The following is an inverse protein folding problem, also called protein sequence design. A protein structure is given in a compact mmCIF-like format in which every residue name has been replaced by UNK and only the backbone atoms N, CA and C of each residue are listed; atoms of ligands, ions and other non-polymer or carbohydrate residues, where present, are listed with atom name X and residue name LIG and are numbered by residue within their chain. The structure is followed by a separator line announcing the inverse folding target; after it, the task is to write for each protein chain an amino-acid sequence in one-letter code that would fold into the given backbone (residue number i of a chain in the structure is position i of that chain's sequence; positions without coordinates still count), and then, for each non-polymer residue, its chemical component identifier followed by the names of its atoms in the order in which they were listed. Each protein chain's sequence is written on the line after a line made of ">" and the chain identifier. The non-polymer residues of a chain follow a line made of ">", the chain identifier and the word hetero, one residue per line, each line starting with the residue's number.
data_IF_055934077663
#
_entry.id   IF_055934077663
#
_cell.length_a   1.000
_cell.length_b   1.000
_cell.length_c   1.000
_cell.angle_alpha   90.00
_cell.angle_beta   90.00
_cell.angle_gamma   90.00
#
_symmetry.space_group_name_H-M   'P 1'
#
loop_
_entity.id
_entity.type
_entity.pdbx_description
1 polymer ?
#
# COMPACT_ATOMS: atom_id res chain seq x y z
N UNK A 1 25.13 11.66 15.32
CA UNK A 1 24.16 12.50 14.24
C UNK A 1 24.23 13.79 14.13
N UNK A 2 24.40 14.64 15.01
CA UNK A 2 24.11 16.02 15.32
C UNK A 2 25.87 16.85 14.61
N UNK A 3 26.70 15.97 14.85
CA UNK A 3 28.06 16.38 14.57
C UNK A 3 28.08 16.28 12.77
N UNK A 4 27.30 15.19 12.21
CA UNK A 4 27.60 15.22 11.06
C UNK A 4 27.01 16.05 10.08
N UNK A 5 25.65 16.45 10.66
CA UNK A 5 24.72 17.73 10.20
C UNK A 5 25.12 18.85 10.04
N UNK A 6 26.18 19.20 11.07
CA UNK A 6 26.89 20.63 11.01
C UNK A 6 27.79 20.67 10.42
N UNK A 7 28.21 19.38 10.08
CA UNK A 7 29.90 19.49 8.99
C UNK A 7 29.37 19.14 7.52
N UNK A 8 28.55 18.78 7.75
CA UNK A 8 27.51 18.68 6.07
C UNK A 8 26.80 20.11 6.13
N UNK A 9 26.23 21.06 6.70
CA UNK A 9 25.89 22.13 6.30
C UNK A 9 27.11 23.07 6.13
N UNK A 10 28.00 22.90 6.65
CA UNK A 10 29.26 23.59 6.43
C UNK A 10 29.97 23.78 5.20
N UNK A 11 29.77 22.28 4.44
CA UNK A 11 30.12 22.05 3.35
C UNK A 11 29.66 22.37 2.10
N UNK A 12 27.95 22.02 2.51
CA UNK A 12 27.27 22.72 1.47
C UNK A 12 27.31 24.32 1.48
N UNK A 13 27.47 25.20 2.90
CA UNK A 13 27.64 26.61 2.95
C UNK A 13 29.41 26.89 1.69
N UNK A 14 29.94 26.01 1.80
CA UNK A 14 31.01 26.17 1.00
C UNK A 14 30.85 25.89 -0.45
N UNK A 15 30.39 24.78 -0.59
CA UNK A 15 29.96 24.79 -1.99
C UNK A 15 29.20 25.77 -2.58
N UNK A 16 28.00 26.28 -1.76
CA UNK A 16 26.76 27.27 -2.37
C UNK A 16 28.31 28.75 -2.87
N UNK A 17 29.02 28.88 -2.17
CA UNK A 17 30.01 30.55 -2.77
C UNK A 17 30.25 29.65 -3.82
N UNK A 18 31.26 29.15 -4.17
CA UNK A 18 31.12 28.84 -5.31
C UNK A 18 30.86 28.36 -6.52
N UNK A 19 29.78 27.92 -6.73
CA UNK A 19 28.92 27.26 -7.46
C UNK A 19 28.26 27.60 -8.29
N UNK A 20 28.36 27.38 -9.91
CA UNK A 20 27.41 28.24 -10.81
C UNK A 20 25.88 28.13 -10.50
N UNK A 21 25.73 26.66 -9.93
CA UNK A 21 23.84 26.80 -9.44
C UNK A 21 23.74 26.74 -8.28
N UNK A 22 24.13 28.40 -7.05
CA UNK A 22 23.46 28.11 -6.18
C UNK A 22 21.90 27.16 -5.91
N UNK A 23 20.85 27.22 -6.48
CA UNK A 23 19.62 26.80 -6.10
C UNK A 23 19.67 25.48 -6.16
N UNK A 24 20.63 24.71 -6.70
CA UNK A 24 20.98 23.25 -6.48
C UNK A 24 21.44 22.63 -4.79
N UNK A 25 22.31 23.50 -4.70
CA UNK A 25 22.86 23.65 -3.23
C UNK A 25 21.61 23.95 -2.16
N UNK A 26 20.54 25.15 -2.71
CA UNK A 26 19.73 25.79 -1.30
C UNK A 26 18.74 24.26 -1.29
N UNK A 27 18.33 23.82 -2.20
CA UNK A 27 17.73 22.10 -2.34
C UNK A 27 18.37 21.22 -1.23
N UNK A 28 19.42 20.84 -1.66
CA UNK A 28 20.31 19.88 -0.91
C UNK A 28 19.88 19.85 0.75
N UNK A 29 20.65 21.63 1.23
CA UNK A 29 20.95 22.27 2.16
C UNK A 29 19.03 22.51 3.23
N UNK A 30 18.04 22.58 2.09
CA UNK A 30 16.66 22.31 2.27
C UNK A 30 16.44 20.94 2.94
N UNK A 31 16.93 20.03 2.22
CA UNK A 31 16.40 18.37 2.19
C UNK A 31 16.73 18.47 3.45
N UNK A 32 18.36 18.76 3.67
CA UNK A 32 18.92 18.56 4.94
C UNK A 32 18.28 18.55 6.45
N UNK A 33 17.75 19.99 6.42
CA UNK A 33 16.93 20.67 6.93
C UNK A 33 15.49 19.85 7.32
N UNK A 34 15.07 19.50 6.04
CA UNK A 34 13.36 18.81 6.17
C UNK A 34 14.07 17.26 7.19
N UNK A 35 15.24 16.14 6.34
CA UNK A 35 15.46 15.20 7.13
C UNK A 35 15.35 15.16 8.73
N UNK A 36 16.23 16.42 9.64
CA UNK A 36 16.17 17.00 10.89
C UNK A 36 15.21 17.65 11.53
N UNK A 37 13.85 17.52 10.44
CA UNK A 37 12.69 18.33 10.88
C UNK A 37 12.94 19.79 11.23
N UNK A 38 13.82 20.31 10.89
CA UNK A 38 13.66 21.92 11.11
C UNK A 38 13.38 22.28 10.10
N UNK A 39 11.65 22.78 9.89
CA UNK A 39 10.93 22.98 8.94
C UNK A 39 11.10 24.73 8.56
N UNK A 40 11.24 25.39 9.75
CA UNK A 40 11.17 26.73 9.85
C UNK A 40 12.82 27.09 8.44
N UNK A 41 13.75 26.22 9.22
CA UNK A 41 14.93 26.63 8.49
C UNK A 41 15.09 26.26 6.96
N UNK A 42 14.27 25.02 6.72
CA UNK A 42 13.96 24.64 5.00
C UNK A 42 13.14 25.74 4.27
N UNK A 43 12.23 26.21 5.14
CA UNK A 43 10.72 27.33 4.72
C UNK A 43 11.53 28.28 4.27
N UNK A 44 12.41 28.85 4.84
CA UNK A 44 13.77 30.00 4.83
C UNK A 44 14.16 30.14 3.67
N UNK A 45 14.66 29.29 3.69
CA UNK A 45 15.46 28.63 2.30
C UNK A 45 14.48 28.39 0.46
N UNK A 46 13.68 28.11 1.10
CA UNK A 46 12.70 27.41 -0.26
C UNK A 46 11.88 28.58 -0.63
N UNK A 47 11.32 29.27 0.12
CA UNK A 47 10.55 30.66 0.13
C UNK A 47 10.72 31.78 -1.31
N UNK A 48 12.30 32.18 -0.93
CA UNK A 48 12.43 32.86 -2.31
C UNK A 48 12.52 32.36 -3.65
N UNK A 49 12.76 31.24 -3.27
CA UNK A 49 13.37 30.02 -4.43
C UNK A 49 11.12 29.85 -5.47
N UNK A 50 10.33 29.64 -4.58
CA UNK A 50 9.09 29.85 -5.05
C UNK A 50 8.53 30.90 -5.63
N UNK A 51 8.70 32.25 -4.98
CA UNK A 51 8.23 33.61 -5.45
C UNK A 51 8.89 34.08 -6.67
N UNK A 52 10.35 33.98 -6.44
CA UNK A 52 11.57 34.89 -7.45
C UNK A 52 11.70 33.82 -8.67
N UNK A 53 11.95 32.55 -8.08
CA UNK A 53 12.31 31.86 -9.43
C UNK A 53 11.73 30.99 -9.98
N UNK A 54 10.48 30.88 -9.46
CA UNK A 54 9.04 29.53 -9.93
C UNK A 54 10.17 28.34 -9.95
N UNK A 55 11.07 28.24 -8.89
CA UNK A 55 11.34 26.89 -9.14
C UNK A 55 10.09 25.64 -8.29
N UNK A 56 9.78 24.19 -9.32
CA UNK A 56 9.06 23.47 -8.63
C UNK A 56 9.12 22.35 -7.86
N UNK A 57 10.34 22.41 -7.53
CA UNK A 57 11.28 21.41 -6.71
C UNK A 57 11.25 22.09 -5.36
N UNK A 58 11.11 23.67 -5.11
CA UNK A 58 10.92 24.44 -3.86
C UNK A 58 9.84 24.48 -3.60
N UNK A 59 8.62 24.29 -4.80
CA UNK A 59 7.18 25.10 -4.51
C UNK A 59 6.62 23.35 -3.97
N UNK A 60 6.88 22.52 -4.40
CA UNK A 60 6.75 21.24 -3.49
C UNK A 60 7.51 20.78 -2.26
N UNK A 61 8.59 20.94 -1.90
CA UNK A 61 9.32 21.46 -1.46
C UNK A 61 8.47 21.54 0.08
N UNK A 62 8.01 23.13 0.15
CA UNK A 62 7.14 24.17 0.72
C UNK A 62 6.10 23.24 0.84
N UNK A 63 5.41 23.10 -0.20
CA UNK A 63 4.24 22.23 0.09
C UNK A 63 4.13 21.34 1.48
N UNK A 64 4.87 20.60 0.67
CA UNK A 64 5.57 18.95 2.25
C UNK A 64 5.21 20.08 3.52
N UNK A 65 6.57 21.22 3.57
CA UNK A 65 6.61 21.83 4.74
C UNK A 65 4.58 22.36 5.32
N UNK A 66 4.15 22.80 4.68
CA UNK A 66 2.92 23.83 4.96
C UNK A 66 1.78 22.43 5.20
N UNK A 67 2.17 21.30 4.82
CA UNK A 67 1.22 19.99 4.87
C UNK A 67 1.80 19.30 6.23
N UNK A 68 2.76 19.45 6.61
CA UNK A 68 3.40 19.10 7.52
C UNK A 68 2.63 19.55 8.66
N UNK A 69 2.61 20.81 8.62
CA UNK A 69 2.42 22.26 9.26
C UNK A 69 0.77 22.05 9.79
N UNK A 70 -0.09 21.41 8.89
CA UNK A 70 -1.35 21.60 9.12
C UNK A 70 -1.84 22.86 8.42
N UNK A 71 -1.29 23.44 7.70
CA UNK A 71 -1.24 24.57 6.83
C UNK A 71 -1.91 24.39 5.38
N UNK A 72 -2.89 23.27 5.50
CA UNK A 72 -3.42 22.65 4.31
C UNK A 72 -3.58 24.01 3.12
N UNK A 73 -4.41 24.79 3.17
CA UNK A 73 -4.77 25.68 2.05
C UNK A 73 -3.20 26.72 1.53
N UNK A 74 -2.63 26.78 2.02
CA UNK A 74 -1.49 27.44 2.23
C UNK A 74 -0.11 26.44 0.98
N UNK A 75 -0.56 24.76 1.76
CA UNK A 75 0.30 23.76 0.55
C UNK A 75 -0.42 23.37 -0.90
N UNK A 76 -2.08 23.80 -0.70
CA UNK A 76 -2.78 23.88 -1.94
C UNK A 76 -2.74 24.76 -2.91
N UNK A 77 -2.08 26.18 -2.25
CA UNK A 77 -1.77 27.24 -2.88
C UNK A 77 -0.71 27.08 -3.83
N UNK A 78 0.34 26.78 -3.08
CA UNK A 78 1.58 26.54 -3.73
C UNK A 78 2.18 25.43 -4.93
N UNK A 79 0.84 24.33 -4.58
CA UNK A 79 0.87 23.08 -5.35
C UNK A 79 0.14 23.41 -6.70
N UNK A 80 -0.46 24.49 -6.88
CA UNK A 80 -0.80 25.41 -8.03
C UNK A 80 -0.34 26.12 -8.73
N UNK A 81 1.22 26.07 -8.21
CA UNK A 81 2.12 26.67 -9.29
C UNK A 81 2.89 25.83 -9.91
N UNK A 82 2.90 24.27 -9.64
CA UNK A 82 3.55 23.37 -10.25
C UNK A 82 2.96 23.16 -11.37
N UNK A 83 3.43 23.03 -12.88
CA UNK A 83 2.92 23.32 -13.79
C UNK A 83 3.51 21.92 -14.59
N UNK A 84 2.27 21.73 -15.56
CA UNK A 84 2.22 20.18 -15.84
C UNK A 84 3.20 19.65 -16.40
N UNK A 85 4.52 20.15 -17.19
CA UNK A 85 5.98 19.99 -17.75
C UNK A 85 7.09 19.74 -16.26
N UNK A 86 6.75 19.72 -15.05
CA UNK A 86 7.33 19.69 -14.51
C UNK A 86 7.36 18.56 -13.63
N UNK A 87 8.52 17.98 -13.50
CA UNK A 87 9.28 16.66 -12.58
C UNK A 87 8.32 16.36 -11.80
N UNK A 88 7.60 17.59 -10.79
CA UNK A 88 7.15 17.35 -9.58
C UNK A 88 5.53 17.72 -9.92
N UNK A 89 5.05 17.94 -10.93
CA UNK A 89 4.04 17.57 -11.27
C UNK A 89 2.82 16.44 -10.08
N UNK A 90 3.53 15.68 -10.79
CA UNK A 90 2.55 14.23 -10.44
C UNK A 90 2.71 14.17 -8.94
N UNK A 91 4.14 14.62 -8.53
CA UNK A 91 3.90 14.37 -6.75
C UNK A 91 3.14 15.58 -6.27
N UNK A 92 2.92 16.78 -6.54
CA UNK A 92 1.83 18.02 -6.57
C UNK A 92 0.42 17.26 -6.47
N UNK A 93 0.13 16.88 -7.06
CA UNK A 93 -0.85 15.73 -7.88
C UNK A 93 -1.66 15.14 -6.34
N UNK A 94 -0.42 14.10 -6.29
CA UNK A 94 -0.55 13.33 -4.58
C UNK A 94 -0.84 13.86 -3.61
N UNK A 95 0.04 15.37 -3.46
CA UNK A 95 -0.53 15.52 -2.30
C UNK A 95 -1.58 16.75 -2.20
N UNK A 96 -1.93 17.30 -3.30
CA UNK A 96 -3.57 17.97 -3.27
C UNK A 96 -4.34 17.05 -3.28
N UNK A 97 -4.24 15.61 -3.63
CA UNK A 97 -5.64 14.64 -3.61
C UNK A 97 -5.39 14.82 -2.58
N UNK A 98 -4.53 13.95 -1.13
CA UNK A 98 -4.14 13.60 -0.35
C UNK A 98 -5.06 14.78 0.84
N UNK A 99 -4.64 16.01 0.83
CA UNK A 99 -4.96 16.98 0.99
C UNK A 99 -6.19 17.48 1.31
N UNK A 100 -6.90 17.06 -0.07
CA UNK A 100 -8.18 17.05 -0.32
C UNK A 100 -8.89 16.10 0.31
N UNK A 101 -8.47 14.55 0.21
CA UNK A 101 -9.29 13.67 0.80
C UNK A 101 -9.04 13.72 2.56
N UNK A 102 -8.29 14.47 3.17
CA UNK A 102 -8.12 14.72 4.76
C UNK A 102 -8.89 15.63 4.94
N UNK A 103 -9.66 16.84 3.75
CA UNK A 103 -10.49 17.48 4.29
C UNK A 103 -12.26 17.20 4.01
N UNK A 104 -12.41 15.89 3.16
CA UNK A 104 -13.58 15.26 2.65
C UNK A 104 -14.15 15.67 1.65
N UNK A 105 -12.81 16.35 0.47
CA UNK A 105 -13.21 16.76 -0.67
C UNK A 105 -13.79 15.78 -2.09
N UNK A 106 -14.24 14.71 -1.64
CA UNK A 106 -13.66 13.45 -2.76
C UNK A 106 -13.77 13.86 -4.26
N UNK A 107 -14.87 14.88 -4.40
CA UNK A 107 -15.33 15.41 -5.97
C UNK A 107 -13.87 16.26 -6.89
N UNK A 108 -13.69 16.84 -5.72
CA UNK A 108 -12.37 17.34 -6.05
C UNK A 108 -10.98 17.36 -6.14
N UNK A 109 -10.66 15.85 -5.44
CA UNK A 109 -9.83 14.72 -5.49
C UNK A 109 -9.61 14.54 -6.72
N UNK A 110 -11.12 13.26 -7.15
CA UNK A 110 -11.45 13.23 -8.48
C UNK A 110 -10.93 13.42 -9.37
N UNK A 111 -11.69 15.42 -10.04
CA UNK A 111 -11.77 15.87 -10.56
C UNK A 111 -10.44 16.39 -10.92
N UNK A 112 -9.40 16.51 -10.06
CA UNK A 112 -7.42 16.93 -10.38
C UNK A 112 -7.34 15.97 -10.94
N UNK A 113 -7.36 14.62 -10.14
CA UNK A 113 -6.65 13.35 -10.94
C UNK A 113 -7.24 13.11 -12.34
N UNK A 114 -8.73 13.33 -12.66
CA UNK A 114 -9.20 13.32 -14.35
C UNK A 114 -8.43 13.97 -15.13
N UNK A 115 -8.05 15.76 -14.60
CA UNK A 115 -7.45 16.70 -15.24
C UNK A 115 -6.07 15.90 -15.47
N UNK A 116 -5.42 15.63 -14.84
CA UNK A 116 -4.03 14.84 -15.00
C UNK A 116 -3.75 14.25 -15.78
N UNK A 117 -4.79 12.72 -15.78
CA UNK A 117 -4.71 11.48 -16.94
C UNK A 117 -4.84 12.31 -18.09
N UNK A 118 -6.03 13.04 -18.28
CA UNK A 118 -6.82 13.53 -19.60
C UNK A 118 -5.15 14.63 -20.86
N UNK A 119 -4.35 14.83 -19.49
CA UNK A 119 -2.93 15.51 -20.28
C UNK A 119 -1.98 14.55 -21.32
N UNK A 120 -1.57 14.69 -22.22
CA UNK A 120 -0.34 14.74 -22.91
C UNK A 120 0.10 13.87 -22.32
N UNK A 121 0.67 14.85 -21.43
CA UNK A 121 2.07 14.59 -20.69
C UNK A 121 2.14 13.00 -19.96
N UNK A 122 2.91 12.04 -20.12
CA UNK A 122 2.79 10.35 -19.30
C UNK A 122 2.66 10.63 -18.08
N UNK A 123 1.41 10.36 -17.37
CA UNK A 123 1.61 10.98 -15.72
C UNK A 123 1.74 9.19 -15.89
N UNK A 124 1.81 8.89 -14.44
CA UNK A 124 2.61 7.63 -13.84
C UNK A 124 1.11 6.73 -14.04
N UNK A 125 1.43 4.94 -14.15
CA UNK A 125 0.17 4.46 -13.68
C UNK A 125 -0.66 4.88 -11.84
N UNK A 126 0.16 5.25 -10.79
CA UNK A 126 -0.30 5.36 -9.76
C UNK A 126 -1.64 6.25 -10.24
N UNK A 127 -1.43 7.09 -10.96
CA UNK A 127 -2.90 8.21 -10.56
C UNK A 127 -3.90 7.15 -10.92
N UNK A 128 -3.98 6.11 -12.11
CA UNK A 128 -4.92 5.21 -12.57
C UNK A 128 -5.54 4.53 -11.40
N UNK A 129 -5.00 4.04 -10.32
CA UNK A 129 -5.23 3.16 -9.37
C UNK A 129 -5.22 3.99 -8.24
N UNK A 130 -5.24 5.12 -8.08
CA UNK A 130 -5.72 5.94 -6.79
C UNK A 130 -6.94 6.85 -7.62
N UNK A 131 -7.32 6.80 -8.87
CA UNK A 131 -8.42 7.10 -9.28
C UNK A 131 -9.59 6.16 -8.90
N UNK A 132 -9.00 4.99 -9.44
CA UNK A 132 -9.98 3.63 -9.22
C UNK A 132 -10.81 3.19 -7.62
N UNK A 133 -9.06 3.46 -7.11
CA UNK A 133 -10.01 3.03 -5.08
C UNK A 133 -10.39 4.20 -4.85
N UNK A 134 -10.38 5.85 -5.42
CA UNK A 134 -11.88 6.67 -4.75
C UNK A 134 -12.92 6.14 -5.23
N UNK A 135 -12.86 6.00 -6.86
CA UNK A 135 -14.22 5.90 -7.47
C UNK A 135 -14.91 4.21 -6.23
N UNK A 136 -14.10 3.67 -5.77
CA UNK A 136 -14.54 2.30 -4.98
C UNK A 136 -15.25 2.75 -3.51
N UNK A 137 -14.65 3.66 -3.05
CA UNK A 137 -14.75 4.30 -1.39
C UNK A 137 -15.86 5.00 -1.81
N UNK A 138 -16.29 5.55 -3.14
CA UNK A 138 -17.68 6.40 -3.14
C UNK A 138 -18.72 5.37 -3.55
N UNK A 139 -18.60 4.22 -3.44
CA UNK A 139 -19.93 3.13 -4.33
C UNK A 139 -19.79 3.56 -5.75
N UNK A 140 -18.83 3.90 -6.58
CA UNK A 140 -18.92 4.04 -8.08
C UNK A 140 -18.13 3.11 -8.37
N UNK A 141 -18.70 1.65 -8.33
CA UNK A 141 -17.79 0.50 -9.38
C UNK A 141 -17.18 0.60 -10.33
N UNK A 142 -18.19 0.39 -10.99
CA UNK A 142 -17.98 0.22 -12.96
C UNK A 142 -17.06 1.69 -13.12
N UNK A 143 -16.72 2.97 -12.43
CA UNK A 143 -15.99 3.90 -12.94
C UNK A 143 -14.53 3.19 -12.61
N UNK A 144 -14.48 2.76 -11.13
CA UNK A 144 -13.26 2.16 -10.62
C UNK A 144 -12.40 1.13 -11.76
N UNK A 145 -13.44 0.07 -12.24
CA UNK A 145 -13.25 -0.60 -13.14
C UNK A 145 -12.63 -0.30 -14.48
N UNK A 146 -13.66 0.48 -14.97
CA UNK A 146 -13.25 1.72 -16.58
C UNK A 146 -12.28 2.27 -16.20
N UNK A 147 -11.77 2.99 -15.11
CA UNK A 147 -10.23 3.50 -15.01
C UNK A 147 -8.91 2.61 -15.57
N UNK A 148 -9.24 1.24 -14.31
CA UNK A 148 -7.69 0.33 -14.59
C UNK A 148 -8.20 -0.49 -15.90
N UNK A 149 -9.27 -0.50 -16.59
CA UNK A 149 -9.58 -0.88 -18.23
C UNK A 149 -8.60 0.11 -19.02
N UNK A 150 -8.80 0.72 -18.39
CA UNK A 150 -8.06 2.08 -19.30
C UNK A 150 -6.46 2.67 -19.16
N UNK A 151 -6.83 2.38 -17.76
CA UNK A 151 -4.59 2.04 -17.36
C UNK A 151 -3.76 0.79 -18.14
N UNK A 152 -4.73 -0.34 -18.02
CA UNK A 152 -4.30 -1.22 -19.01
C UNK A 152 -4.26 -1.58 -20.35
N UNK A 153 -4.94 -0.26 -20.92
CA UNK A 153 -4.81 -0.31 -22.61
C UNK A 153 -3.17 0.40 -22.80
N UNK A 154 -3.26 1.79 -21.55
CA UNK A 154 -1.67 2.72 -21.82
C UNK A 154 -0.79 2.12 -21.19
N UNK A 155 -0.83 1.43 -20.10
CA UNK A 155 0.39 0.26 -19.80
C UNK A 155 -0.02 -1.15 -19.49
N UNK A 156 -0.15 -1.78 -20.46
CA UNK A 156 -0.49 -3.05 -20.90
C UNK A 156 0.41 -4.40 -20.33
N UNK A 157 2.09 -3.50 -19.71
CA UNK A 157 3.25 -4.83 -19.16
C UNK A 157 2.95 -3.90 -17.68
N UNK A 158 2.33 -3.60 -16.79
CA UNK A 158 2.39 -2.64 -15.59
C UNK A 158 1.88 -3.95 -14.99
N UNK A 159 3.05 -4.49 -14.35
CA UNK A 159 2.30 -5.25 -13.05
C UNK A 159 1.70 -5.29 -11.78
N UNK A 160 1.72 -3.74 -11.35
CA UNK A 160 1.12 -3.12 -10.49
C UNK A 160 -0.69 -2.74 -10.49
N UNK A 161 -0.39 -2.68 -11.75
CA UNK A 161 -2.20 -2.35 -12.28
C UNK A 161 -2.79 -3.68 -12.42
N UNK A 162 -2.39 -4.10 -12.73
CA UNK A 162 -2.99 -6.08 -12.39
C UNK A 162 -3.14 -6.35 -10.94
N UNK A 163 -2.42 -6.12 -10.05
CA UNK A 163 -2.07 -6.35 -8.76
C UNK A 163 -3.51 -5.60 -8.00
N UNK A 164 -3.41 -4.27 -8.04
CA UNK A 164 -4.33 -3.24 -7.74
C UNK A 164 -5.80 -3.78 -8.00
N UNK A 165 -6.08 -4.21 -9.29
CA UNK A 165 -7.19 -4.41 -10.40
C UNK A 165 -7.39 -5.75 -9.22
N UNK A 166 -6.73 -6.87 -9.20
CA UNK A 166 -7.04 -7.97 -8.75
C UNK A 166 -7.55 -7.96 -7.41
N UNK A 167 -6.79 -6.77 -6.46
CA UNK A 167 -7.29 -6.60 -4.85
C UNK A 167 -9.21 -6.18 -5.23
N UNK A 168 -9.22 -5.17 -5.89
CA UNK A 168 -10.06 -4.47 -5.79
C UNK A 168 -11.45 -5.69 -6.56
N UNK A 169 -11.24 -6.53 -7.51
CA UNK A 169 -11.92 -7.63 -7.79
C UNK A 169 -12.46 -9.12 -6.68
N UNK A 170 -11.17 -8.94 -5.89
CA UNK A 170 -11.20 -9.51 -4.64
C UNK A 170 -12.41 -9.05 -3.51
N UNK A 171 -12.49 -7.46 -3.55
CA UNK A 171 -13.59 -6.96 -2.88
C UNK A 171 -14.55 -7.48 -2.75
N UNK A 172 -15.21 -7.39 -4.44
CA UNK A 172 -16.42 -7.37 -5.12
C UNK A 172 -16.69 -8.88 -5.11
N UNK A 173 -15.79 -10.04 -4.56
CA UNK A 173 -16.33 -11.70 -4.73
C UNK A 173 -15.80 -12.27 -6.01
N UNK A 174 -15.59 -11.35 -6.79
CA UNK A 174 -14.87 -11.62 -8.45
C UNK A 174 -13.68 -12.31 -8.38
N UNK A 175 -13.54 -13.43 -7.60
CA UNK A 175 -12.37 -14.40 -7.52
C UNK A 175 -11.98 -15.13 -8.56
N UNK A 176 -12.58 -15.44 -9.50
CA UNK A 176 -11.76 -15.96 -10.65
C UNK A 176 -11.37 -14.82 -11.76
N UNK A 177 -11.60 -13.56 -11.85
CA UNK A 177 -11.06 -13.01 -12.38
C UNK A 177 -10.04 -11.83 -11.76
N UNK A 178 -10.41 -12.10 -10.16
CA UNK A 178 -8.73 -11.53 -9.50
C UNK A 178 -7.94 -12.75 -9.93
N UNK A 179 -8.13 -13.90 -9.53
CA UNK A 179 -6.96 -14.93 -9.93
C UNK A 179 -5.96 -14.38 -11.55
N UNK A 180 -6.74 -14.67 -12.02
CA UNK A 180 -6.53 -14.30 -13.90
C UNK A 180 -5.70 -12.59 -13.77
N UNK A 181 -6.01 -12.16 -12.97
CA UNK A 181 -5.28 -10.65 -12.98
C UNK A 181 -3.92 -10.63 -12.45
N UNK A 182 -4.00 -11.57 -11.23
CA UNK A 182 -2.53 -12.10 -10.12
C UNK A 182 -1.71 -13.06 -11.01
N UNK A 183 -2.41 -13.83 -11.92
CA UNK A 183 -1.51 -14.52 -13.04
C UNK A 183 -0.71 -14.09 -13.98
N UNK A 184 -1.51 -12.77 -14.50
CA UNK A 184 -0.59 -11.81 -15.00
C UNK A 184 0.41 -11.15 -14.39
N UNK A 185 -0.01 -10.69 -13.18
CA UNK A 185 1.30 -10.16 -12.63
C UNK A 185 2.42 -11.20 -12.45
N UNK A 186 2.04 -12.65 -11.97
CA UNK A 186 3.11 -13.37 -12.39
C UNK A 186 4.08 -13.89 -13.44
N UNK A 187 3.68 -13.72 -14.36
CA UNK A 187 3.97 -13.54 -16.11
C UNK A 187 4.95 -12.37 -16.30
N UNK A 188 4.08 -10.79 -15.49
CA UNK A 188 5.38 -9.65 -15.82
C UNK A 188 6.30 -9.57 -14.77
N UNK A 189 5.97 -10.18 -13.55
CA UNK A 189 6.97 -10.36 -12.62
C UNK A 189 6.97 -11.33 -11.95
N UNK A 190 7.56 -12.36 -12.04
CA UNK A 190 7.49 -13.70 -11.12
C UNK A 190 8.28 -13.72 -9.71
N UNK A 191 8.62 -12.70 -9.49
CA UNK A 191 9.25 -12.35 -7.67
C UNK A 191 8.23 -11.31 -7.39
N UNK A 192 6.90 -11.40 -7.72
CA UNK A 192 6.43 -10.22 -6.52
C UNK A 192 5.30 -11.69 -5.62
N UNK A 193 5.93 -11.11 -4.47
CA UNK A 193 6.04 -12.03 -3.03
C UNK A 193 4.04 -11.86 -3.12
N UNK A 194 3.39 -10.78 -2.74
CA UNK A 194 1.84 -10.29 -2.95
C UNK A 194 0.93 -11.70 -3.40
N UNK A 195 1.41 -11.21 -5.06
CA UNK A 195 0.39 -12.43 -5.78
C UNK A 195 0.94 -13.72 -5.47
N UNK A 196 2.21 -14.49 -5.38
CA UNK A 196 1.97 -15.36 -5.14
C UNK A 196 1.46 -15.73 -4.04
N UNK A 197 1.45 -15.18 -2.86
CA UNK A 197 0.73 -15.09 -1.80
C UNK A 197 -0.83 -15.67 -2.17
N UNK A 198 -0.80 -14.35 -2.67
CA UNK A 198 -2.29 -14.40 -3.30
C UNK A 198 -3.11 -15.83 -3.94
N UNK A 199 -2.44 -16.15 -4.84
CA UNK A 199 -2.46 -17.34 -5.56
C UNK A 199 -2.50 -18.84 -4.73
N UNK A 200 -1.60 -19.03 -4.17
CA UNK A 200 -0.83 -19.94 -3.33
C UNK A 200 -2.17 -20.07 -2.05
N UNK A 201 -2.74 -18.93 -1.56
CA UNK A 201 -3.69 -19.20 -0.78
C UNK A 201 -5.10 -19.49 -1.11
N UNK A 202 -5.32 -18.60 -2.73
CA UNK A 202 -6.74 -18.92 -2.94
C UNK A 202 -6.86 -19.90 -3.55
N UNK A 203 -5.70 -20.99 -4.02
CA UNK A 203 -5.75 -21.97 -4.41
C UNK A 203 -5.57 -23.35 -3.36
N UNK A 204 -5.43 -22.58 -2.10
CA UNK A 204 -5.55 -23.99 -1.08
C UNK A 204 -6.80 -23.31 -0.09
N UNK A 205 -7.57 -22.36 -0.48
CA UNK A 205 -8.62 -22.18 -0.07
C UNK A 205 -9.92 -22.83 -0.58
N UNK A 206 -9.44 -23.13 -2.42
CA UNK A 206 -10.30 -23.85 -3.14
C UNK A 206 -10.07 -25.37 -3.04
N UNK A 207 -9.04 -25.70 -2.25
CA UNK A 207 -8.61 -27.27 -2.60
C UNK A 207 -7.97 -27.67 -3.84
N UNK A 208 -7.53 -27.11 -4.63
CA UNK A 208 -6.90 -26.78 -5.96
C UNK A 208 -5.49 -26.68 -5.88
N UNK A 209 -4.43 -27.29 -6.93
CA UNK A 209 -3.08 -26.71 -7.62
C UNK A 209 -2.55 -26.94 -5.86
N UNK A 210 -2.65 -27.41 -4.77
CA UNK A 210 -1.99 -27.90 -3.31
C UNK A 210 -0.60 -27.32 -3.66
N UNK A 211 0.42 -28.74 -4.15
CA UNK A 211 1.53 -28.52 -4.39
C UNK A 211 1.87 -26.83 -5.29
N UNK A 212 1.43 -26.62 -6.01
CA UNK A 212 1.88 -25.55 -6.48
C UNK A 212 1.66 -24.11 -5.97
N UNK A 213 0.49 -24.46 -5.02
CA UNK A 213 0.31 -23.38 -3.75
C UNK A 213 1.21 -23.47 -2.61
N UNK A 214 1.68 -24.78 -2.55
CA UNK A 214 3.10 -24.68 -1.35
C UNK A 214 4.20 -24.20 -2.21
N UNK A 215 4.66 -23.93 -3.18
CA UNK A 215 5.83 -23.65 -3.53
C UNK A 215 5.66 -21.86 -4.22
N UNK A 216 4.68 -21.40 -4.00
CA UNK A 216 4.20 -20.09 -4.64
C UNK A 216 4.24 -19.52 -3.44
N UNK A 217 3.84 -20.12 -2.45
CA UNK A 217 3.41 -19.32 -0.70
C UNK A 217 5.07 -19.42 -0.16
N UNK A 218 5.77 -20.69 0.06
CA UNK A 218 7.53 -20.64 0.03
C UNK A 218 8.36 -19.33 -0.84
N UNK A 219 7.96 -19.38 -2.31
CA UNK A 219 8.74 -18.62 -2.54
C UNK A 219 8.53 -17.05 -2.09
N UNK A 220 7.20 -16.53 -2.04
CA UNK A 220 6.52 -15.37 -1.63
C UNK A 220 7.38 -15.02 0.03
N UNK A 221 7.19 -16.27 1.06
CA UNK A 221 7.81 -16.06 2.26
C UNK A 221 9.55 -15.62 2.23
N UNK A 222 10.08 -16.34 1.00
CA UNK A 222 11.27 -16.50 0.81
C UNK A 222 11.76 -14.46 0.23
N UNK A 223 10.98 -13.80 -0.50
CA UNK A 223 10.94 -13.24 -1.00
C UNK A 223 10.86 -11.77 0.10
N UNK A 224 9.60 -12.51 1.26
CA UNK A 224 8.77 -11.00 2.37
C UNK A 224 9.20 -11.85 3.24
N UNK A 225 10.48 -12.30 3.76
CA UNK A 225 10.76 -12.79 5.70
C UNK A 225 10.23 -12.17 6.91
N UNK A 226 9.56 -13.10 7.79
CA UNK A 226 9.07 -12.59 8.56
C UNK A 226 7.64 -10.88 8.67
N UNK A 227 6.42 -11.96 7.44
CA UNK A 227 5.28 -11.44 7.25
C UNK A 227 4.01 -12.58 7.73
N UNK A 228 3.66 -12.07 8.87
CA UNK A 228 2.84 -12.95 9.96
C UNK A 228 1.66 -13.56 8.72
N UNK A 229 0.82 -13.02 7.88
CA UNK A 229 -0.02 -13.18 6.86
C UNK A 229 0.37 -14.06 5.72
N UNK A 230 1.95 -14.07 5.20
CA UNK A 230 2.30 -14.79 4.39
C UNK A 230 2.49 -16.60 5.60
N UNK A 231 3.10 -16.42 6.57
CA UNK A 231 3.22 -17.33 7.06
C UNK A 231 1.99 -17.91 7.27
N UNK A 232 1.37 -18.11 8.13
CA UNK A 232 -0.90 -18.26 8.34
C UNK A 232 -0.54 -18.98 7.09
N UNK A 233 -0.93 -18.05 5.81
CA UNK A 233 -0.67 -18.90 4.11
C UNK A 233 -0.26 -20.40 4.06
N UNK A 234 0.69 -19.94 4.58
CA UNK A 234 1.75 -21.42 4.90
C UNK A 234 1.20 -22.74 5.78
N UNK A 235 0.94 -21.97 6.72
CA UNK A 235 0.03 -23.13 7.78
C UNK A 235 -1.22 -23.50 7.11
N UNK A 236 -2.16 -22.69 6.82
CA UNK A 236 -3.62 -22.92 5.65
C UNK A 236 -3.01 -23.73 4.45
N UNK A 237 -1.70 -23.88 3.62
CA UNK A 237 -1.65 -24.33 2.87
C UNK A 237 -1.54 -26.08 2.69
N UNK A 238 -0.69 -26.52 4.46
CA UNK A 238 -0.34 -27.72 4.99
C UNK A 238 -1.81 -28.24 5.62
N UNK A 239 -2.56 -27.46 6.18
CA UNK A 239 -4.29 -27.69 6.79
C UNK A 239 -4.77 -28.62 5.13
N UNK A 240 -4.79 -28.01 4.07
CA UNK A 240 -5.53 -28.59 3.26
C UNK A 240 -4.95 -29.45 2.57
N UNK A 241 -3.50 -30.16 2.80
CA UNK A 241 -2.76 -30.56 2.58
C UNK A 241 -3.09 -32.21 3.55
N UNK A 242 -3.40 -31.97 4.55
CA UNK A 242 -3.55 -32.79 5.57
C UNK A 242 -2.74 -32.76 6.59
N UNK A 243 -1.54 -32.09 6.19
CA UNK A 243 -0.53 -32.00 6.92
C UNK A 243 -0.04 -31.14 8.00
N UNK A 244 -1.30 -31.91 9.41
CA UNK A 244 -1.73 -31.22 10.29
C UNK A 244 -0.65 -30.45 11.40
N UNK A 245 0.40 -31.14 11.36
CA UNK A 245 1.35 -31.20 12.44
C UNK A 245 2.43 -29.70 11.85
N UNK A 246 2.16 -29.89 10.62
CA UNK A 246 3.27 -28.71 9.96
C UNK A 246 2.41 -27.89 10.07
N UNK A 247 0.82 -27.65 9.69
CA UNK A 247 0.19 -26.45 9.65
C UNK A 247 0.17 -25.59 11.35
N UNK A 248 -0.28 -26.58 12.01
CA UNK A 248 -0.24 -26.29 13.21
C UNK A 248 0.79 -25.39 13.88
N UNK A 249 2.49 -25.85 13.28
CA UNK A 249 3.48 -25.19 13.70
C UNK A 249 3.57 -23.33 13.17
N UNK A 250 3.22 -23.42 11.35
CA UNK A 250 3.36 -22.35 10.60
C UNK A 250 2.41 -21.31 11.34
N UNK A 251 1.49 -21.80 11.66
CA UNK A 251 0.27 -21.08 12.36
C UNK A 251 0.74 -20.34 13.57
N UNK A 252 1.03 -21.39 14.49
CA UNK A 252 1.67 -20.66 15.64
C UNK A 252 3.07 -19.59 15.79
N UNK A 253 3.56 -20.11 14.71
CA UNK A 253 4.42 -18.93 14.13
C UNK A 253 4.33 -17.32 13.55
N UNK A 254 3.06 -18.11 12.93
CA UNK A 254 2.36 -16.80 12.48
C UNK A 254 1.59 -15.76 13.44
N UNK A 255 0.68 -16.65 14.47
CA UNK A 255 0.94 -15.69 15.46
C UNK A 255 2.11 -15.33 16.61
N UNK A 256 2.77 -15.49 16.62
CA UNK A 256 4.33 -14.92 17.13
C UNK A 256 4.14 -13.11 16.33
N UNK A 257 4.17 -13.09 14.66
CA UNK A 257 4.07 -12.32 14.03
C UNK A 257 2.97 -11.12 14.26
N UNK A 258 1.88 -11.80 14.20
CA UNK A 258 0.37 -11.44 14.29
C UNK A 258 -0.40 -11.33 15.48
N UNK A 259 0.15 -11.31 16.57
CA UNK A 259 -0.33 -11.65 17.86
C UNK A 259 -2.08 -11.47 17.78
N UNK A 260 -2.56 -10.23 16.94
CA UNK A 260 -3.87 -9.83 17.38
C UNK A 260 -5.17 -10.26 15.80
N UNK A 261 -4.45 -10.96 14.83
CA UNK A 261 -5.28 -11.34 13.88
C UNK A 261 -5.96 -12.39 14.34
N UNK A 262 -7.38 -11.75 14.03
CA UNK A 262 -8.71 -12.84 14.24
C UNK A 262 -8.67 -14.50 12.93
N UNK A 263 -7.87 -13.55 11.82
CA UNK A 263 -7.97 -14.96 10.65
C UNK A 263 -7.05 -16.03 11.33
N UNK A 264 -6.11 -15.71 11.67
CA UNK A 264 -4.96 -16.38 12.37
C UNK A 264 -5.96 -17.47 13.27
N UNK A 265 -6.48 -16.85 14.08
CA UNK A 265 -7.12 -17.75 15.13
C UNK A 265 -7.91 -18.73 14.85
N UNK A 266 -8.82 -18.36 13.41
CA UNK A 266 -10.07 -19.23 12.99
C UNK A 266 -9.13 -20.06 12.64
N UNK A 267 -8.07 -20.01 11.84
CA UNK A 267 -7.47 -21.19 11.05
C UNK A 267 -6.98 -22.02 11.92
N UNK A 268 -6.06 -21.35 13.30
CA UNK A 268 -5.77 -22.08 14.69
C UNK A 268 -6.85 -22.99 14.86
N UNK A 269 -8.11 -22.63 15.12
CA UNK A 269 -9.36 -23.61 15.76
C UNK A 269 -9.83 -24.41 14.54
N UNK A 270 -9.68 -24.35 13.32
CA UNK A 270 -9.77 -25.39 12.22
C UNK A 270 -9.33 -26.33 11.99
N UNK A 271 -7.48 -25.80 12.57
CA UNK A 271 -6.84 -26.95 12.37
C UNK A 271 -6.85 -28.07 14.07
N UNK A 272 -6.98 -27.38 15.18
CA UNK A 272 -7.26 -28.04 15.87
C UNK A 272 -8.68 -28.86 16.05
N UNK A 273 -10.07 -28.40 15.57
CA UNK A 273 -10.93 -29.04 15.02
C UNK A 273 -10.96 -30.52 14.11
N UNK A 274 -9.75 -30.25 12.97
CA UNK A 274 -9.78 -31.57 12.38
C UNK A 274 -8.86 -32.45 12.80
N UNK A 275 -8.11 -31.68 14.14
CA UNK A 275 -7.11 -32.52 15.02
C UNK A 275 -7.52 -33.65 16.03
N UNK A 276 -9.23 -33.00 16.41
CA UNK A 276 -9.90 -33.67 17.49
C UNK A 276 -9.62 -33.12 18.70
N UNK A 277 -9.05 -31.87 18.47
CA UNK A 277 -8.74 -30.64 19.82
C UNK A 277 -9.49 -29.89 20.48
N UNK A 278 -11.31 -30.56 20.48
CA UNK A 278 -12.09 -29.51 20.40
C UNK A 278 -12.05 -28.39 21.43
N UNK A 279 -11.53 -28.79 22.76
CA UNK A 279 -11.37 -27.68 24.03
C UNK A 279 -10.48 -26.45 23.37
N UNK A 280 -9.10 -27.10 22.36
CA UNK A 280 -8.71 -26.02 21.87
C UNK A 280 -9.18 -25.17 21.12
N UNK A 281 -9.44 -26.01 19.98
CA UNK A 281 -10.19 -24.92 19.03
C UNK A 281 -11.07 -24.25 19.54
N UNK A 282 -12.15 -24.89 20.63
CA UNK A 282 -12.87 -23.62 21.38
C UNK A 282 -12.02 -22.08 21.74
N UNK A 283 -11.49 -22.48 22.10
CA UNK A 283 -10.21 -21.45 22.77
C UNK A 283 -9.88 -20.57 21.85
N UNK A 284 -8.98 -21.11 20.54
CA UNK A 284 -8.59 -20.70 18.92
C UNK A 284 -9.80 -19.94 18.79
N UNK A 285 -11.32 -20.30 18.71
CA UNK A 285 -12.67 -19.65 18.24
C UNK A 285 -13.11 -18.57 18.93
N UNK A 286 -12.95 -18.49 20.23
CA UNK A 286 -13.00 -18.18 21.15
C UNK A 286 -12.27 -16.71 21.16
N UNK A 287 -11.14 -17.18 21.24
CA UNK A 287 -10.13 -15.54 20.57
C UNK A 287 -10.13 -15.02 19.58
N UNK A 288 -10.45 -15.79 18.11
CA UNK A 288 -11.32 -15.00 17.32
C UNK A 288 -12.24 -14.15 17.05
N UNK A 289 -13.18 -14.62 17.67
CA UNK A 289 -14.57 -13.75 18.09
C UNK A 289 -14.02 -12.19 18.48
N UNK A 290 -13.44 -12.18 19.80
CA UNK A 290 -12.96 -11.12 20.76
C UNK A 290 -12.55 -10.26 19.88
N UNK A 291 -11.25 -10.74 18.92
CA UNK A 291 -10.81 -10.11 17.76
C UNK A 291 -11.14 -9.51 16.80
N UNK A 292 -12.59 -9.96 16.18
CA UNK A 292 -13.33 -9.56 15.43
C UNK A 292 -13.77 -8.26 15.22
N UNK A 293 -14.07 -7.14 14.31
CA UNK A 293 -14.60 -5.99 14.56
C UNK A 293 -16.27 -6.25 13.98
N UNK A 294 -16.09 -6.70 12.94
CA UNK A 294 -17.04 -6.68 11.85
C UNK A 294 -18.13 -8.05 12.57
N UNK A 295 -19.61 -7.50 12.53
CA UNK A 295 -20.36 -8.51 13.15
C UNK A 295 -20.76 -9.93 12.14
N UNK A 296 -19.92 -9.97 10.81
CA UNK A 296 -19.79 -10.68 9.88
C UNK A 296 -19.04 -12.07 10.74
N UNK A 297 -17.72 -11.31 10.75
CA UNK A 297 -16.36 -12.55 11.38
C UNK A 297 -17.23 -12.77 13.02
N UNK A 298 -17.54 -12.02 14.06
CA UNK A 298 -17.88 -12.81 14.98
C UNK A 298 -19.19 -14.01 14.73
N UNK A 299 -20.03 -13.56 14.11
CA UNK A 299 -21.21 -14.42 13.37
C UNK A 299 -20.25 -15.79 13.30
N UNK A 300 -19.70 -15.52 12.13
CA UNK A 300 -18.99 -16.87 11.71
C UNK A 300 -18.37 -18.11 12.81
N UNK A 301 -17.47 -17.13 13.60
CA UNK A 301 -17.06 -17.73 14.78
C UNK A 301 -18.16 -18.53 16.05
N UNK A 302 -19.55 -17.80 15.97
CA UNK A 302 -20.57 -18.28 16.93
C UNK A 302 -20.97 -19.42 16.26
N UNK A 303 -20.65 -19.71 14.86
CA UNK A 303 -21.50 -20.68 14.04
C UNK A 303 -20.48 -21.95 14.14
N UNK A 304 -19.10 -22.24 14.20
CA UNK A 304 -18.40 -22.59 14.22
C UNK A 304 -18.00 -23.56 16.01
N UNK A 305 -18.09 -22.53 16.85
CA UNK A 305 -18.62 -22.50 18.14
C UNK A 305 -19.56 -23.73 18.37
N UNK A 306 -20.55 -23.45 17.90
CA UNK A 306 -21.74 -24.25 18.10
C UNK A 306 -21.93 -25.65 17.66
N UNK A 307 -20.88 -25.59 16.05
CA UNK A 307 -20.56 -26.89 15.34
C UNK A 307 -19.62 -28.08 16.21
N UNK A 308 -19.23 -27.16 17.31
CA UNK A 308 -18.16 -27.69 18.27
C UNK A 308 -19.14 -28.27 19.23
N UNK A 309 -20.22 -28.32 19.42
CA UNK A 309 -20.87 -29.10 20.50
C UNK A 309 -21.38 -30.35 20.12
#
# INVERSE_FOLDING_TARGET
>A
LQDKEKEALQTLTNLRKNSDDPNQIDILTARLYLRSKKYEKAATILAPMTIQQDVPEAAYMLAVIYYQQKKLDSALTLLQTIEEESQQYENGIFLKVRILLEQAHHDKAIKIIKQALNNENNVSPGLYTLLASLYMEQNQMQKGYDTLDAALIKYPDNPQIYFEYGLLLEQDTMQQQAISHMEKVLELKPDHAEALNYLGYTWAENNVNLEQALEYIQKSMILKPGSGYIQDSLGWVYFRMGKLDLAIKEILAALLLEPNDPNIYEHLGDIYQKQGKKRKAEEAYIKAEQLFTTKIGKNRMQEKLNELQ
#
